data_IF_797118713018
#
_entry.id   IF_797118713018
#
_cell.length_a   1.000
_cell.length_b   1.000
_cell.length_c   1.000
_cell.angle_alpha   90.00
_cell.angle_beta   90.00
_cell.angle_gamma   90.00
#
_symmetry.space_group_name_H-M   'P 1'
#
loop_
_entity.id
_entity.type
_entity.pdbx_description
1 polymer ?
#
# COMPACT_ATOMS: atom_id res chain seq x y z
N UNK A 1 -8.00 -6.25 37.19
CA UNK A 1 -8.18 -5.79 35.92
C UNK A 1 -8.29 -6.95 34.48
N UNK A 2 -9.03 -7.26 34.59
CA UNK A 2 -9.54 -8.34 33.51
C UNK A 2 -9.25 -7.94 32.19
N UNK A 3 -9.26 -6.90 31.69
CA UNK A 3 -9.30 -5.84 30.22
C UNK A 3 -8.23 -5.95 29.68
N UNK A 4 -7.01 -5.82 30.57
CA UNK A 4 -6.08 -6.01 29.84
C UNK A 4 -5.28 -7.32 29.15
N UNK A 5 -5.93 -7.96 30.02
CA UNK A 5 -5.20 -9.10 29.99
C UNK A 5 -6.04 -9.91 28.64
N UNK A 6 -6.95 -9.63 28.19
CA UNK A 6 -7.57 -9.34 26.69
C UNK A 6 -7.48 -8.97 25.65
N UNK A 7 -6.79 -7.97 25.93
CA UNK A 7 -6.13 -7.34 24.67
C UNK A 7 -4.44 -7.62 24.53
N UNK A 8 -4.50 -7.94 25.62
CA UNK A 8 -2.79 -8.13 25.18
C UNK A 8 -2.53 -9.66 24.40
N UNK A 9 -3.98 -10.56 25.01
CA UNK A 9 -3.54 -12.01 24.39
C UNK A 9 -4.39 -11.64 22.68
N UNK A 10 -4.84 -10.78 22.42
CA UNK A 10 -5.67 -10.35 21.45
C UNK A 10 -4.68 -9.98 20.73
N UNK A 11 -3.59 -8.93 20.81
CA UNK A 11 -2.70 -8.35 20.29
C UNK A 11 -1.69 -9.31 20.14
N UNK A 12 -0.89 -10.50 20.79
CA UNK A 12 -0.05 -11.63 20.44
C UNK A 12 -0.60 -12.19 19.54
N UNK A 13 -2.30 -12.55 19.80
CA UNK A 13 -2.57 -13.88 18.74
C UNK A 13 -3.15 -12.77 16.91
N UNK A 14 -3.00 -11.93 16.84
CA UNK A 14 -3.37 -10.39 15.91
C UNK A 14 -1.74 -10.90 15.01
N UNK A 15 -0.69 -10.74 15.50
CA UNK A 15 0.52 -10.62 15.23
C UNK A 15 1.18 -11.90 15.03
N UNK A 16 0.61 -13.08 15.34
CA UNK A 16 0.65 -14.22 14.69
C UNK A 16 -0.31 -14.92 13.63
N UNK A 17 -1.61 -14.30 13.55
CA UNK A 17 -2.57 -14.75 12.58
C UNK A 17 -3.07 -13.36 12.60
N UNK A 18 -3.16 -12.50 11.55
CA UNK A 18 -4.47 -11.41 11.08
C UNK A 18 -5.73 -11.70 11.22
N UNK A 19 -6.18 -13.04 11.13
CA UNK A 19 -7.32 -13.88 10.87
C UNK A 19 -7.82 -13.38 12.54
N UNK A 20 -7.52 -13.66 13.52
CA UNK A 20 -7.72 -13.40 14.90
C UNK A 20 -8.64 -12.04 15.02
N UNK A 21 -8.43 -10.74 14.27
CA UNK A 21 -9.45 -9.96 14.28
C UNK A 21 -10.48 -10.28 14.13
N UNK A 22 -11.03 -10.89 13.00
CA UNK A 22 -12.11 -11.39 13.17
C UNK A 22 -12.66 -11.81 14.13
N UNK A 23 -12.12 -12.21 15.10
CA UNK A 23 -12.70 -13.27 16.12
C UNK A 23 -13.06 -11.97 17.39
N UNK A 24 -12.36 -11.12 17.51
CA UNK A 24 -12.44 -10.19 18.43
C UNK A 24 -13.52 -9.75 19.04
N UNK A 25 -13.95 -9.16 19.63
CA UNK A 25 -15.26 -8.12 20.32
C UNK A 25 -15.14 -6.98 19.42
N UNK A 26 -15.86 -6.27 19.19
CA UNK A 26 -16.03 -5.07 18.60
C UNK A 26 -15.33 -3.78 18.77
N UNK A 27 -15.29 -4.07 20.22
CA UNK A 27 -14.19 -2.89 21.33
C UNK A 27 -12.56 -3.00 20.51
N UNK A 28 -12.59 -4.66 20.69
CA UNK A 28 -11.19 -4.52 20.04
C UNK A 28 -11.18 -3.96 18.35
N UNK A 29 -11.76 -4.80 18.22
CA UNK A 29 -11.47 -4.70 16.20
C UNK A 29 -11.64 -3.07 16.24
N UNK A 30 -12.09 -2.25 17.26
CA UNK A 30 -11.97 -0.76 16.54
C UNK A 30 -10.64 -0.58 17.55
N UNK A 31 -9.91 -0.94 18.25
CA UNK A 31 -8.80 -0.92 18.72
C UNK A 31 -7.65 -0.27 18.04
N UNK A 32 -7.29 1.18 18.13
CA UNK A 32 -6.05 1.30 17.44
C UNK A 32 -4.51 0.82 16.70
N UNK A 33 -4.32 0.02 18.27
CA UNK A 33 -3.13 -0.75 18.67
C UNK A 33 -3.01 -2.34 17.82
N UNK A 34 -4.47 -2.85 18.40
CA UNK A 34 -4.81 -4.05 18.03
C UNK A 34 -4.63 -4.12 16.55
N UNK A 35 -5.46 -2.61 15.41
CA UNK A 35 -5.84 -3.34 13.92
C UNK A 35 -4.50 -2.89 13.60
N UNK A 36 -3.77 -1.53 14.19
CA UNK A 36 -2.41 -1.61 13.71
C UNK A 36 -1.28 -3.10 13.06
N UNK A 37 -1.34 -3.84 14.93
CA UNK A 37 -0.55 -5.16 14.62
C UNK A 37 -1.39 -6.22 13.55
N UNK A 38 -2.66 -5.86 13.66
CA UNK A 38 -3.13 -6.73 12.22
C UNK A 38 -3.04 -6.09 11.39
N UNK A 39 -2.60 -5.04 10.08
CA UNK A 39 -2.53 -4.83 9.50
C UNK A 39 -0.87 -4.97 8.65
N UNK A 40 0.10 -4.49 10.14
CA UNK A 40 1.41 -4.66 9.79
C UNK A 40 1.69 -6.26 9.40
N UNK A 41 0.70 -7.29 10.13
CA UNK A 41 0.91 -8.71 9.60
C UNK A 41 0.36 -8.84 8.33
N UNK A 42 -0.77 -8.67 8.03
CA UNK A 42 -1.08 -8.71 6.50
C UNK A 42 -1.75 -7.79 5.88
N UNK A 43 -1.65 -7.01 4.91
CA UNK A 43 -2.68 -5.79 4.51
C UNK A 43 -4.06 -6.27 4.10
N UNK A 44 -4.64 -7.77 3.87
CA UNK A 44 -5.51 -8.17 4.29
C UNK A 44 -6.63 -7.99 5.05
N UNK A 45 -6.22 -7.44 6.35
CA UNK A 45 -6.96 -6.74 7.88
C UNK A 45 -7.88 -5.83 7.60
N UNK A 46 -6.84 -4.83 6.34
CA UNK A 46 -7.98 -3.46 6.26
C UNK A 46 -9.04 -3.79 5.60
N UNK A 47 -9.26 -5.00 4.60
CA UNK A 47 -10.95 -5.30 4.66
C UNK A 47 -11.74 -5.98 5.53
N UNK A 48 -11.45 -6.15 7.36
CA UNK A 48 -11.89 -6.51 7.84
C UNK A 48 -12.11 -5.49 8.67
N UNK A 49 -11.21 -4.10 9.03
CA UNK A 49 -11.61 -2.72 9.80
C UNK A 49 -12.88 -2.57 9.69
N UNK A 50 -13.10 -1.00 9.91
CA UNK A 50 -14.30 -0.49 10.10
C UNK A 50 -14.19 1.00 9.06
N UNK A 51 -15.09 1.55 8.03
CA UNK A 51 -14.12 2.31 7.18
C UNK A 51 -13.76 3.64 7.82
N UNK A 52 -14.12 4.27 8.89
CA UNK A 52 -13.82 4.83 9.87
C UNK A 52 -12.17 4.36 10.13
N UNK A 53 -11.58 3.22 10.61
CA UNK A 53 -10.72 3.11 10.65
C UNK A 53 -9.46 3.42 9.57
N UNK A 54 -9.97 2.81 8.73
CA UNK A 54 -9.65 2.77 7.01
C UNK A 54 -9.36 3.92 6.85
N UNK A 55 -9.93 5.18 7.05
CA UNK A 55 -9.48 6.73 6.70
C UNK A 55 -8.87 6.96 7.81
N UNK A 56 -8.42 6.48 9.02
CA UNK A 56 -7.41 6.54 9.99
C UNK A 56 -5.91 7.19 9.12
N UNK A 57 -5.55 7.78 9.47
CA UNK A 57 -3.97 8.28 8.68
C UNK A 57 -3.21 7.41 9.16
N UNK A 58 -3.44 7.69 10.76
CA UNK A 58 -2.41 6.44 11.32
C UNK A 58 -1.85 4.81 11.16
N UNK A 59 -3.19 4.50 10.82
CA UNK A 59 -3.72 3.19 10.35
C UNK A 59 -3.49 2.77 8.99
N UNK A 60 -3.43 4.05 7.71
CA UNK A 60 -3.20 3.79 6.54
C UNK A 60 -1.27 4.26 6.10
N UNK A 61 -0.92 4.76 7.00
CA UNK A 61 0.45 5.12 6.97
C UNK A 61 1.21 3.54 7.72
N UNK A 62 0.32 2.79 8.30
CA UNK A 62 1.12 1.79 9.12
C UNK A 62 1.14 0.74 8.54
N UNK A 63 0.01 0.24 7.55
CA UNK A 63 -0.14 -0.30 6.54
C UNK A 63 0.35 0.06 5.33
N UNK A 64 0.53 0.68 4.69
CA UNK A 64 1.47 1.24 3.61
C UNK A 64 2.79 0.64 3.83
N UNK A 65 3.38 1.18 5.37
CA UNK A 65 4.91 1.00 5.58
C UNK A 65 5.10 -0.16 5.66
N UNK A 66 4.11 -1.27 6.09
CA UNK A 66 4.11 -3.27 5.88
C UNK A 66 4.61 -3.11 4.68
N UNK A 67 3.11 -3.06 3.74
CA UNK A 67 3.21 -3.35 2.67
C UNK A 67 2.52 -2.30 1.63
N UNK A 68 4.04 -1.75 0.21
CA UNK A 68 3.42 -0.85 -0.05
C UNK A 68 1.91 -1.31 -0.95
N UNK A 69 1.57 -2.55 -1.44
CA UNK A 69 0.11 -3.20 -1.70
C UNK A 69 -1.15 -2.70 -1.12
N UNK A 70 -0.70 -2.72 -0.05
CA UNK A 70 -1.99 -1.89 1.02
C UNK A 70 -3.10 -1.10 0.15
N UNK A 71 -2.11 -0.76 -0.51
CA UNK A 71 -3.05 0.97 -1.17
C UNK A 71 -4.60 0.02 -2.10
N UNK A 72 -4.32 -0.83 -2.63
CA UNK A 72 -5.49 -1.72 -3.26
C UNK A 72 -6.98 -1.52 -2.14
N UNK A 73 -6.96 -1.68 -0.81
CA UNK A 73 -7.76 -1.69 0.02
C UNK A 73 -8.62 -0.49 0.57
N UNK A 74 -7.36 0.16 0.05
CA UNK A 74 -7.70 1.80 0.41
C UNK A 74 -8.85 2.69 -0.83
N UNK A 75 -9.66 3.51 -0.31
CA UNK A 75 -10.59 4.12 -0.69
C UNK A 75 -10.07 4.54 -2.09
N UNK A 76 -11.52 4.85 -2.83
CA UNK A 76 -10.78 5.54 -4.46
C UNK A 76 -10.30 7.54 -4.24
N UNK A 77 -10.54 7.37 -3.18
CA UNK A 77 -10.44 9.10 -2.74
C UNK A 77 -8.71 8.93 -2.25
N UNK A 78 -7.92 8.04 -1.54
CA UNK A 78 -6.90 7.76 -1.08
C UNK A 78 -6.02 7.11 -2.18
N UNK A 79 -6.74 6.29 -3.31
CA UNK A 79 -6.21 5.73 -4.00
C UNK A 79 -5.67 6.40 -5.44
N UNK A 80 -6.52 7.91 -5.08
CA UNK A 80 -6.18 9.26 -6.25
C UNK A 80 -5.14 10.64 -4.97
N UNK A 81 -5.07 10.29 -4.26
CA UNK A 81 -4.26 11.09 -3.40
C UNK A 81 -2.68 11.06 -3.70
N UNK A 82 -1.98 11.75 -4.25
CA UNK A 82 -0.62 11.55 -4.70
C UNK A 82 0.31 11.40 -3.11
N UNK A 83 -0.32 11.99 -2.18
CA UNK A 83 0.85 11.86 -1.02
C UNK A 83 0.65 10.14 -0.40
N UNK A 84 -0.55 10.08 -0.54
CA UNK A 84 -0.91 8.53 -0.35
C UNK A 84 -0.18 7.84 -1.00
N UNK A 85 -0.44 7.62 -2.36
CA UNK A 85 0.19 6.70 -3.37
C UNK A 85 1.21 7.18 -3.60
N UNK A 86 2.46 8.47 -3.31
CA UNK A 86 3.94 8.59 -2.96
C UNK A 86 4.32 7.66 -1.84
N UNK A 87 3.60 7.54 -0.60
CA UNK A 87 4.16 6.91 0.21
C UNK A 87 3.92 5.22 0.00
N UNK A 88 2.83 4.26 -0.70
CA UNK A 88 3.19 3.05 -1.03
C UNK A 88 3.88 2.88 -2.00
N UNK A 89 4.39 3.81 -3.00
CA UNK A 89 5.67 3.74 -4.21
C UNK A 89 6.68 3.68 -3.69
N UNK A 90 7.21 4.17 -2.10
CA UNK A 90 8.41 4.05 -1.31
C UNK A 90 8.77 3.06 -0.67
N UNK A 91 7.79 1.88 -1.36
CA UNK A 91 7.77 0.68 -0.07
C UNK A 91 7.61 -0.41 -1.29
N UNK A 92 7.24 -0.31 -2.66
CA UNK A 92 6.68 -1.12 -3.91
C UNK A 92 6.48 -0.20 -5.18
N UNK A 93 7.37 -0.13 -5.91
CA UNK A 93 6.94 0.66 -6.74
C UNK A 93 5.78 -0.27 -7.89
N UNK A 94 5.74 -1.24 -7.21
CA UNK A 94 4.64 -2.19 -8.19
C UNK A 94 3.47 -1.58 -7.91
N UNK A 95 3.04 -0.74 -6.57
CA UNK A 95 1.78 -0.47 -6.03
C UNK A 95 1.26 0.42 -6.98
N UNK A 96 1.85 1.27 -8.27
CA UNK A 96 1.18 2.23 -9.06
C UNK A 96 -0.05 2.22 -9.91
N UNK A 97 0.02 0.67 -10.06
CA UNK A 97 -0.74 -0.23 -10.54
C UNK A 97 -1.95 -0.38 -9.49
N UNK A 98 -2.34 0.39 -8.79
CA UNK A 98 -3.72 0.47 -7.70
C UNK A 98 -3.53 2.05 -7.42
N UNK A 99 -3.13 2.83 -7.89
CA UNK A 99 -3.36 4.45 -8.20
C UNK A 99 -4.28 4.65 -9.04
N UNK A 100 -4.92 5.48 -8.86
CA UNK A 100 -6.27 6.03 -9.77
C UNK A 100 -5.60 6.50 -11.25
N UNK A 101 -6.14 5.89 -11.89
CA UNK A 101 -6.27 6.25 -13.83
C UNK A 101 -5.25 7.69 -13.86
N UNK A 102 -5.62 8.41 -13.30
CA UNK A 102 -5.41 10.08 -13.31
C UNK A 102 -3.90 10.06 -12.49
N UNK A 103 -3.37 9.17 -11.67
CA UNK A 103 -2.24 9.09 -10.86
C UNK A 103 -1.20 7.97 -11.68
N UNK A 104 -1.91 7.38 -12.50
CA UNK A 104 -0.78 6.39 -13.35
C UNK A 104 -0.35 7.10 -14.48
N UNK A 105 -0.90 8.16 -14.75
CA UNK A 105 -0.67 8.93 -15.92
C UNK A 105 0.24 10.16 -15.56
N UNK A 106 0.64 10.17 -13.81
CA UNK A 106 1.20 11.84 -13.62
C UNK A 106 2.74 11.36 -13.66
N UNK A 107 3.17 12.04 -14.33
CA UNK A 107 4.82 11.37 -14.70
C UNK A 107 6.26 11.75 -13.41
N UNK A 108 5.44 12.61 -12.37
CA UNK A 108 6.04 12.52 -11.11
C UNK A 108 6.29 11.32 -10.62
N UNK A 109 4.49 10.58 -10.47
CA UNK A 109 4.48 9.19 -9.97
C UNK A 109 4.91 8.39 -10.45
N UNK A 110 4.83 8.23 -11.73
CA UNK A 110 5.36 7.61 -12.74
C UNK A 110 6.96 7.16 -12.66
N UNK A 111 7.85 8.56 -12.22
CA UNK A 111 8.76 8.47 -12.17
C UNK A 111 9.84 8.07 -11.11
N UNK A 112 8.59 8.21 -10.18
CA UNK A 112 8.98 7.61 -8.65
C UNK A 112 8.81 6.06 -8.48
N UNK A 113 7.53 5.35 -9.09
CA UNK A 113 7.74 4.20 -9.17
C UNK A 113 9.20 3.47 -10.30
N UNK A 114 9.43 4.33 -10.94
CA UNK A 114 10.25 3.78 -11.90
C UNK A 114 12.03 3.56 -11.18
N UNK A 115 12.17 4.65 -10.31
CA UNK A 115 12.50 4.89 -9.86
C UNK A 115 12.99 4.04 -8.37
N UNK A 116 12.01 3.11 -7.79
CA UNK A 116 12.38 2.13 -7.06
C UNK A 116 12.63 0.66 -7.68
N UNK A 117 11.49 0.72 -8.67
CA UNK A 117 12.37 -1.05 -9.31
C UNK A 117 11.88 -0.53 -11.01
N UNK A 118 12.68 -0.42 -11.45
CA UNK A 118 12.52 0.00 -13.03
C UNK A 118 11.86 -0.83 -13.75
N UNK A 119 11.14 -2.19 -13.43
CA UNK A 119 10.93 -3.17 -14.48
C UNK A 119 9.25 -2.59 -13.90
N UNK A 120 8.60 -1.62 -13.02
CA UNK A 120 7.38 -0.90 -12.63
C UNK A 120 7.02 -0.47 -14.28
N UNK A 121 7.72 0.33 -15.00
CA UNK A 121 7.51 0.49 -16.15
C UNK A 121 6.86 -0.29 -17.04
N UNK A 122 6.34 -1.68 -17.02
CA UNK A 122 5.71 -2.25 -17.89
C UNK A 122 4.25 -2.20 -16.97
N UNK A 123 3.93 -1.50 -15.91
CA UNK A 123 2.54 -1.46 -15.23
C UNK A 123 1.87 -0.10 -15.53
N UNK A 124 2.81 0.87 -16.17
CA UNK A 124 2.54 2.02 -16.36
C UNK A 124 1.62 2.16 -18.10
N UNK A 125 0.45 2.96 -18.32
CA UNK A 125 0.01 3.55 -19.69
C UNK A 125 0.99 3.67 -20.81
N UNK A 126 0.44 2.96 -21.96
CA UNK A 126 1.50 3.71 -22.71
C UNK A 126 2.20 4.62 -22.99
N UNK A 127 1.49 5.90 -22.80
CA UNK A 127 1.73 7.17 -22.51
C UNK A 127 2.68 6.93 -22.37
N UNK A 128 2.60 6.84 -20.85
CA UNK A 128 3.78 7.03 -19.88
C UNK A 128 5.08 6.46 -20.37
N UNK A 129 4.29 5.21 -21.13
CA UNK A 129 5.87 4.12 -21.57
C UNK A 129 6.73 5.59 -22.43
N UNK A 130 5.99 5.87 -23.68
CA UNK A 130 6.43 7.08 -24.50
C UNK A 130 7.58 7.70 -23.89
N UNK A 131 7.62 8.33 -22.86
CA UNK A 131 8.16 9.44 -21.93
C UNK A 131 9.83 9.17 -21.95
N UNK A 132 10.59 9.47 -22.49
CA UNK A 132 11.78 9.23 -22.74
C UNK A 132 12.98 9.58 -21.45
N UNK A 133 12.37 10.44 -20.51
CA UNK A 133 12.76 11.00 -19.06
C UNK A 133 12.71 9.52 -18.35
N UNK A 134 11.26 9.19 -18.44
CA UNK A 134 10.77 7.52 -17.28
C UNK A 134 11.04 6.72 -17.74
N UNK A 135 11.55 6.40 -19.21
CA UNK A 135 12.08 5.37 -19.68
C UNK A 135 13.51 5.28 -19.19
N UNK A 136 14.09 6.15 -19.96
CA UNK A 136 15.78 6.54 -18.98
C UNK A 136 15.99 5.81 -17.55
N UNK A 137 15.18 6.25 -17.20
CA UNK A 137 14.95 6.43 -15.66
C UNK A 137 15.06 5.07 -14.96
N UNK A 138 14.04 4.27 -15.68
CA UNK A 138 13.58 2.81 -15.27
C UNK A 138 14.98 1.88 -15.80
N UNK A 139 15.04 2.02 -16.95
CA UNK A 139 16.33 1.20 -17.59
C UNK A 139 17.81 1.53 -16.52
N UNK A 140 18.01 2.97 -16.10
CA UNK A 140 19.12 3.27 -14.91
C UNK A 140 18.69 2.66 -13.73
N UNK A 141 17.64 2.46 -12.90
CA UNK A 141 16.90 1.92 -11.73
C UNK A 141 17.35 0.55 -11.98
N UNK A 142 16.64 -0.08 -13.16
CA UNK A 142 16.57 -1.92 -13.40
C UNK A 142 16.59 -2.03 -15.09
N UNK A 143 18.24 -2.39 -15.28
CA UNK A 143 18.28 -2.69 -16.71
C UNK A 143 17.45 -3.50 -17.28
N UNK A 144 16.69 -5.03 -16.91
CA UNK A 144 15.79 -5.47 -17.23
C UNK A 144 14.27 -4.40 -17.64
N UNK A 145 14.11 -3.54 -17.83
CA UNK A 145 13.08 -2.51 -17.80
C UNK A 145 13.16 -2.47 -19.09
N UNK A 146 14.22 -2.69 -20.18
CA UNK A 146 14.26 -2.82 -21.57
C UNK A 146 13.58 -3.24 -21.96
N UNK A 147 13.16 -4.90 -21.63
CA UNK A 147 12.06 -5.02 -22.45
C UNK A 147 10.73 -4.49 -22.04
N UNK A 148 10.26 -3.57 -21.40
CA UNK A 148 9.16 -3.01 -21.54
C UNK A 148 9.06 -1.81 -22.48
N UNK A 149 10.41 -1.12 -22.67
CA UNK A 149 10.54 -0.44 -24.29
C UNK A 149 9.88 -0.54 -24.98
N UNK A 150 8.45 0.30 -25.37
CA UNK A 150 8.26 0.41 -26.67
C UNK A 150 8.49 0.79 -27.36
N UNK A 151 8.25 0.48 -28.96
CA UNK A 151 9.32 1.19 -30.34
C UNK A 151 8.44 2.52 -30.01
#
# INVERSE_FOLDING_TARGET
>A
MPGMMCQAVVFEAVQSNWQALGYASPELRNDKDVVKAAVATNRQALAMISDDLRNDPGVVAEALQADGHALVYLSRAQQDDKAIVSHALKQDGHSVSYASSRLQQDIDIAMQAVSEDGITLGLLPAEVRANKSVVLRAIDSNVKAFQNVTE
#
